data_IF_998140502860
#
_entry.id   IF_998140502860
#
_cell.length_a   1.000
_cell.length_b   1.000
_cell.length_c   1.000
_cell.angle_alpha   90.00
_cell.angle_beta   90.00
_cell.angle_gamma   90.00
#
_symmetry.space_group_name_H-M   'P 1'
#
loop_
_entity.id
_entity.type
_entity.pdbx_description
1 polymer ?
#
# COMPACT_ATOMS: atom_id res chain seq x y z
N UNK A 1 -18.85 -31.80 7.96
CA UNK A 1 -17.33 -31.32 8.42
C UNK A 1 -16.51 -30.87 7.66
N UNK A 2 -16.82 -29.58 7.50
CA UNK A 2 -15.76 -28.83 5.78
C UNK A 2 -14.33 -29.13 6.80
N UNK A 3 -13.18 -30.32 6.17
CA UNK A 3 -11.88 -30.43 6.36
C UNK A 3 -11.16 -28.70 6.73
N UNK A 4 -10.66 -28.73 7.92
CA UNK A 4 -9.90 -27.98 8.54
C UNK A 4 -8.92 -27.52 7.41
N UNK A 5 -8.71 -25.94 6.44
CA UNK A 5 -7.39 -25.81 6.09
C UNK A 5 -6.50 -26.22 6.55
N UNK A 6 -5.49 -26.91 6.30
CA UNK A 6 -3.82 -27.35 6.50
C UNK A 6 -3.30 -25.16 6.31
N UNK A 7 -2.75 -24.78 7.52
CA UNK A 7 -2.75 -23.63 7.33
C UNK A 7 -1.45 -23.84 6.16
N UNK A 8 -1.17 -23.46 4.81
CA UNK A 8 -0.18 -23.00 4.31
C UNK A 8 0.98 -22.39 5.16
N UNK A 9 1.84 -23.43 5.06
CA UNK A 9 3.47 -22.84 5.52
C UNK A 9 3.94 -21.22 4.86
N UNK A 10 3.30 -20.39 5.42
CA UNK A 10 3.93 -18.95 5.23
C UNK A 10 5.24 -19.11 4.87
N UNK A 11 5.52 -18.67 3.58
CA UNK A 11 6.78 -18.64 3.02
C UNK A 11 7.47 -17.44 3.86
N UNK A 12 8.56 -17.86 4.23
CA UNK A 12 9.44 -17.15 5.34
C UNK A 12 9.99 -15.88 4.80
N UNK A 13 9.82 -14.91 5.69
CA UNK A 13 10.39 -13.10 5.00
C UNK A 13 11.80 -13.04 5.29
N UNK A 14 12.07 -12.92 3.95
CA UNK A 14 13.55 -12.52 3.84
C UNK A 14 14.35 -11.11 3.71
N UNK A 15 14.81 -11.24 5.05
CA UNK A 15 15.47 -9.28 5.40
C UNK A 15 16.13 -9.03 4.53
N UNK A 16 16.45 -7.92 4.35
CA UNK A 16 17.46 -7.26 3.25
C UNK A 16 17.66 -5.49 3.54
N UNK A 17 18.58 -5.20 2.86
CA UNK A 17 18.81 -3.90 2.64
C UNK A 17 19.02 -3.63 1.58
N UNK A 18 18.56 -1.61 1.06
CA UNK A 18 18.65 -1.73 -0.23
C UNK A 18 19.22 -0.27 -0.30
N UNK A 19 19.85 0.51 -0.86
CA UNK A 19 20.19 1.86 -1.12
C UNK A 19 19.79 2.75 -1.35
N UNK A 20 19.17 3.81 -0.40
CA UNK A 20 17.77 4.50 -0.91
C UNK A 20 18.08 5.65 -1.04
N UNK A 21 19.18 6.05 -0.76
CA UNK A 21 19.27 7.56 -1.03
C UNK A 21 20.55 7.77 -0.87
N UNK A 22 21.61 8.82 -1.97
CA UNK A 22 22.97 9.25 -1.49
C UNK A 22 23.36 9.84 -0.06
N UNK A 23 22.46 10.81 0.65
CA UNK A 23 22.47 11.55 1.60
C UNK A 23 22.61 10.66 2.88
N UNK A 24 21.35 9.67 2.66
CA UNK A 24 21.02 8.93 3.61
C UNK A 24 21.32 7.07 3.75
N UNK A 25 21.98 7.16 2.77
CA UNK A 25 22.47 5.21 2.71
C UNK A 25 21.70 4.35 2.71
N UNK A 26 21.29 3.07 2.90
CA UNK A 26 20.72 2.37 3.01
C UNK A 26 19.82 1.80 3.90
N UNK A 27 18.49 1.70 3.96
CA UNK A 27 17.20 1.10 4.48
C UNK A 27 16.65 -0.25 4.75
N UNK A 28 16.09 -0.62 5.34
CA UNK A 28 15.75 -2.07 5.20
C UNK A 28 14.98 -2.44 4.80
N UNK A 29 14.42 -3.33 4.33
CA UNK A 29 13.28 -4.15 4.04
C UNK A 29 12.85 -5.69 4.55
N UNK A 30 11.81 -6.50 4.19
CA UNK A 30 10.99 -7.58 4.10
C UNK A 30 10.54 -7.91 3.10
N UNK A 31 10.95 -9.07 2.51
CA UNK A 31 10.42 -9.99 1.32
C UNK A 31 9.71 -11.21 1.65
N UNK A 32 8.41 -11.30 1.40
CA UNK A 32 7.39 -12.01 1.51
C UNK A 32 6.50 -12.59 -0.15
N UNK A 33 7.25 -14.14 -0.42
CA UNK A 33 7.01 -14.47 -1.45
C UNK A 33 6.50 -15.86 -1.03
N UNK A 34 4.73 -16.04 -1.34
CA UNK A 34 4.02 -17.07 -1.09
C UNK A 34 4.29 -17.87 -2.83
N UNK A 35 4.19 -19.56 -2.59
CA UNK A 35 4.32 -19.77 -3.80
C UNK A 35 3.03 -19.68 -4.85
N UNK A 36 3.70 -19.74 -6.17
CA UNK A 36 2.79 -19.18 -7.20
C UNK A 36 2.20 -17.93 -7.28
N UNK A 37 3.06 -17.16 -6.37
CA UNK A 37 2.98 -15.86 -6.54
C UNK A 37 2.88 -15.26 -8.20
N UNK A 38 1.99 -14.08 -8.68
CA UNK A 38 2.36 -13.86 -9.99
C UNK A 38 2.49 -12.17 -9.72
N UNK A 39 1.93 -11.39 -8.77
CA UNK A 39 2.12 -10.45 -8.45
C UNK A 39 3.24 -9.83 -6.97
N UNK A 40 4.04 -8.41 -6.83
CA UNK A 40 4.54 -8.12 -5.82
C UNK A 40 4.06 -6.62 -5.58
N UNK A 41 4.19 -6.61 -4.39
CA UNK A 41 3.75 -5.17 -3.70
C UNK A 41 4.77 -4.43 -3.29
N UNK A 42 5.44 -3.66 -3.68
CA UNK A 42 6.83 -2.70 -3.00
C UNK A 42 5.57 -1.79 -2.01
N UNK A 43 5.59 -2.03 -0.38
CA UNK A 43 4.95 -1.52 0.43
C UNK A 43 5.14 -0.71 1.58
N UNK A 44 5.06 0.43 1.39
CA UNK A 44 5.51 1.28 2.26
C UNK A 44 4.60 1.72 3.71
N UNK A 45 4.92 2.10 4.97
CA UNK A 45 4.58 2.29 5.70
C UNK A 45 4.07 3.66 6.20
N UNK A 46 2.69 3.45 7.27
CA UNK A 46 2.45 4.89 7.64
C UNK A 46 3.28 5.91 7.72
N UNK A 47 3.14 7.05 7.96
CA UNK A 47 4.06 8.03 8.54
C UNK A 47 4.60 7.68 10.12
N UNK A 48 3.95 7.53 10.95
CA UNK A 48 4.84 7.14 12.68
C UNK A 48 4.81 6.11 12.42
N UNK A 49 4.73 4.77 11.96
CA UNK A 49 5.49 3.60 12.21
C UNK A 49 6.51 3.48 11.43
N UNK A 50 6.96 1.70 11.43
CA UNK A 50 7.82 1.59 10.09
C UNK A 50 7.05 -0.21 9.28
N UNK A 51 7.92 -0.33 8.62
CA UNK A 51 8.06 -1.69 8.18
C UNK A 51 7.18 -2.80 8.56
N UNK A 52 7.62 -3.20 10.21
CA UNK A 52 6.94 -4.23 11.00
C UNK A 52 5.83 -4.05 11.90
N UNK A 53 5.40 -2.78 11.29
CA UNK A 53 3.92 -2.44 11.96
C UNK A 53 3.24 -3.05 11.78
N UNK A 54 2.35 -3.56 13.11
CA UNK A 54 0.95 -4.74 12.88
C UNK A 54 0.01 -4.41 12.07
N UNK A 55 -0.28 -3.58 11.73
CA UNK A 55 -1.50 -3.54 10.47
C UNK A 55 -0.53 -3.81 9.12
N UNK A 56 0.58 -3.25 8.49
CA UNK A 56 1.53 -3.81 7.39
C UNK A 56 2.22 -4.91 7.38
N UNK A 57 2.54 -5.88 8.50
CA UNK A 57 2.33 -7.05 8.41
C UNK A 57 0.89 -7.46 8.37
N UNK A 58 0.23 -7.30 8.88
CA UNK A 58 -1.48 -8.17 8.53
C UNK A 58 -1.71 -7.78 7.12
N UNK A 59 -1.70 -6.75 6.63
CA UNK A 59 -1.79 -6.70 4.91
C UNK A 59 -0.77 -7.65 4.16
N UNK A 60 0.49 -7.26 4.88
CA UNK A 60 1.37 -8.60 3.75
C UNK A 60 0.65 -10.34 4.35
N UNK A 61 0.40 -10.62 5.29
CA UNK A 61 0.42 -12.13 5.29
C UNK A 61 -1.01 -12.02 5.02
N UNK A 62 -2.07 -11.28 5.09
CA UNK A 62 -3.20 -11.42 3.76
C UNK A 62 -3.29 -11.40 2.56
N UNK A 63 -2.02 -10.99 2.01
CA UNK A 63 -1.70 -10.65 0.59
C UNK A 63 -0.91 -12.02 0.20
N UNK A 64 -0.31 -12.46 1.19
CA UNK A 64 0.53 -13.78 1.29
C UNK A 64 -0.50 -14.98 0.31
N UNK A 65 -1.27 -15.15 1.66
CA UNK A 65 -2.92 -16.28 1.75
C UNK A 65 -3.60 -15.93 0.43
N UNK A 66 -3.49 -15.13 -0.25
CA UNK A 66 -4.60 -14.74 -1.76
C UNK A 66 -3.07 -15.21 -2.92
N UNK A 67 -2.02 -15.18 -3.02
CA UNK A 67 -0.66 -15.45 -3.91
C UNK A 67 -0.15 -14.35 -4.30
N UNK A 68 0.10 -12.80 -3.36
CA UNK A 68 0.41 -11.46 -3.87
C UNK A 68 1.60 -11.64 -2.74
N UNK A 69 2.90 -11.51 -3.24
CA UNK A 69 4.24 -11.19 -2.72
C UNK A 69 4.14 -9.53 -2.52
N UNK A 70 5.04 -9.09 -1.53
CA UNK A 70 4.93 -8.09 -0.84
C UNK A 70 6.77 -7.79 -0.47
N UNK A 71 7.04 -6.58 -0.87
CA UNK A 71 8.47 -5.95 -0.24
C UNK A 71 8.24 -4.62 0.39
N UNK A 72 7.93 -4.91 1.69
CA UNK A 72 7.71 -3.94 2.78
C UNK A 72 9.22 -3.18 3.19
N UNK A 73 9.05 -2.08 3.41
CA UNK A 73 10.10 -1.24 3.41
C UNK A 73 10.03 -0.24 4.17
N UNK A 74 11.73 0.24 4.89
CA UNK A 74 11.50 1.60 5.85
C UNK A 74 12.03 2.96 4.96
N UNK A 75 11.13 4.27 5.52
CA UNK A 75 11.85 5.01 5.14
C UNK A 75 13.12 5.88 5.82
N UNK A 76 14.10 6.19 5.58
CA UNK A 76 15.18 6.54 6.43
C UNK A 76 14.99 7.05 7.30
N UNK A 77 13.76 7.51 7.66
CA UNK A 77 13.53 8.36 9.07
C UNK A 77 13.34 7.85 9.63
N UNK A 78 13.09 6.53 9.54
CA UNK A 78 12.94 4.87 10.56
C UNK A 78 13.68 4.55 10.84
N UNK A 79 14.78 4.42 10.76
CA UNK A 79 16.11 3.96 10.45
C UNK A 79 17.04 4.69 11.66
N UNK A 80 17.16 6.36 11.58
CA UNK A 80 17.67 6.53 12.58
C UNK A 80 16.88 7.45 13.74
N UNK A 81 15.58 6.81 13.72
CA UNK A 81 14.73 7.94 14.54
C UNK A 81 14.81 8.99 14.66
N UNK A 82 14.54 10.03 13.71
CA UNK A 82 14.58 11.48 13.56
C UNK A 82 12.88 11.77 12.88
N UNK A 83 12.65 12.65 12.54
CA UNK A 83 11.44 13.56 12.07
C UNK A 83 11.70 13.16 10.35
N UNK A 84 10.07 12.97 9.97
CA UNK A 84 9.85 12.71 8.64
C UNK A 84 11.73 13.56 7.24
N UNK A 85 11.60 12.82 6.43
CA UNK A 85 12.37 13.01 5.06
C UNK A 85 11.81 14.17 4.69
N UNK A 86 12.62 15.00 4.23
CA UNK A 86 12.27 15.77 3.20
C UNK A 86 11.39 15.04 1.99
N UNK A 87 10.54 16.09 1.40
CA UNK A 87 10.13 15.13 0.30
C UNK A 87 10.74 14.55 -0.70
N UNK A 88 12.00 15.32 -1.07
CA UNK A 88 12.84 14.67 -2.15
C UNK A 88 13.40 13.33 -2.05
N UNK A 89 14.07 13.19 -0.75
CA UNK A 89 14.71 12.54 0.18
C UNK A 89 13.59 10.90 -0.16
N UNK A 90 11.96 11.08 0.08
CA UNK A 90 11.14 10.18 0.45
C UNK A 90 10.64 9.95 -1.02
N UNK A 91 10.43 10.85 -1.51
CA UNK A 91 10.44 10.38 -3.60
C UNK A 91 11.18 9.32 -4.18
N UNK A 92 12.50 9.81 -3.94
CA UNK A 92 13.53 8.81 -4.28
C UNK A 92 13.97 7.62 -3.80
N UNK A 93 13.49 7.46 -2.22
CA UNK A 93 13.44 5.88 -1.12
C UNK A 93 11.78 5.05 -2.02
N UNK A 94 10.89 6.04 -2.59
CA UNK A 94 9.88 4.83 -2.92
C UNK A 94 10.79 4.50 -4.11
N UNK A 95 10.76 5.49 -5.23
CA UNK A 95 11.72 4.31 -6.65
C UNK A 95 12.78 3.32 -6.41
N UNK A 96 13.27 3.94 -5.35
CA UNK A 96 14.49 2.77 -5.00
C UNK A 96 13.75 1.43 -4.78
N UNK A 97 12.76 1.91 -3.63
CA UNK A 97 11.94 0.61 -3.30
C UNK A 97 11.65 -0.14 -4.10
N UNK A 98 11.26 0.05 -5.38
CA UNK A 98 10.26 -0.57 -6.16
C UNK A 98 11.07 -1.56 -7.05
N UNK A 99 12.57 -0.42 -7.59
CA UNK A 99 13.47 -1.08 -8.22
C UNK A 99 14.26 -2.58 -7.42
N UNK A 100 14.61 -2.21 -5.97
CA UNK A 100 14.91 -3.28 -5.02
C UNK A 100 13.60 -4.35 -5.16
N UNK A 101 12.55 -3.90 -5.22
CA UNK A 101 11.82 -5.26 -5.25
C UNK A 101 11.14 -5.53 -6.56
N UNK A 102 11.83 -5.00 -7.32
CA UNK A 102 12.06 -5.79 -8.72
C UNK A 102 13.09 -6.81 -8.92
N UNK A 103 14.35 -6.35 -8.40
CA UNK A 103 15.18 -6.96 -8.32
C UNK A 103 15.23 -8.63 -7.52
N UNK A 104 14.51 -8.06 -6.70
CA UNK A 104 14.48 -9.32 -5.56
C UNK A 104 13.88 -10.34 -5.85
N UNK A 105 12.63 -9.84 -6.92
CA UNK A 105 11.61 -10.79 -7.56
C UNK A 105 11.33 -10.38 -8.90
N UNK A 106 12.15 -10.92 -9.72
CA UNK A 106 12.47 -10.35 -11.54
C UNK A 106 11.24 -10.88 -12.50
N UNK A 107 10.66 -12.11 -11.84
CA UNK A 107 9.91 -12.85 -12.32
C UNK A 107 8.22 -11.82 -12.38
N UNK A 108 7.94 -11.57 -10.82
CA UNK A 108 6.58 -11.35 -10.52
C UNK A 108 6.56 -9.73 -11.18
N UNK A 109 4.97 -9.32 -11.31
CA UNK A 109 4.33 -8.24 -12.01
C UNK A 109 4.65 -7.11 -10.87
N UNK A 110 4.96 -6.01 -11.05
CA UNK A 110 4.45 -5.05 -9.82
C UNK A 110 3.65 -4.11 -9.32
N UNK A 111 3.52 -3.96 -8.64
CA UNK A 111 2.40 -3.02 -8.46
C UNK A 111 3.46 -2.28 -7.22
N UNK A 112 3.56 -0.98 -6.46
CA UNK A 112 3.70 -0.04 -5.84
C UNK A 112 2.59 0.54 -4.80
N UNK A 113 2.59 1.14 -3.81
CA UNK A 113 1.78 1.73 -2.62
C UNK A 113 2.20 1.94 -1.27
N UNK A 114 1.38 1.82 -0.41
CA UNK A 114 1.21 1.91 0.86
C UNK A 114 0.31 1.97 1.66
N UNK A 115 0.38 1.78 3.45
CA UNK A 115 -0.61 2.27 3.71
C UNK A 115 -0.25 4.23 4.27
N UNK A 116 -1.17 4.83 4.37
CA UNK A 116 -1.44 6.20 4.22
C UNK A 116 -0.82 7.03 3.90
N UNK A 117 0.26 7.81 4.53
CA UNK A 117 1.74 8.52 4.16
C UNK A 117 2.13 8.01 2.69
N UNK A 118 3.43 6.56 2.64
CA UNK A 118 3.78 6.15 1.87
C UNK A 118 2.67 5.66 0.55
N UNK A 119 1.31 5.37 0.91
CA UNK A 119 0.45 5.39 -0.56
C UNK A 119 0.97 7.02 -1.26
N UNK A 120 0.38 7.95 -0.53
CA UNK A 120 0.51 9.11 -1.07
C UNK A 120 1.79 9.85 -1.64
N UNK A 121 3.01 9.29 -0.83
CA UNK A 121 4.05 9.63 -1.36
C UNK A 121 4.77 8.22 -2.81
N UNK A 122 3.70 7.69 -2.79
CA UNK A 122 4.21 6.73 -3.87
C UNK A 122 3.18 7.06 -4.99
N UNK A 123 2.28 7.72 -4.93
CA UNK A 123 1.42 8.39 -6.36
C UNK A 123 2.00 10.01 -6.57
N UNK A 124 2.82 10.53 -5.51
CA UNK A 124 3.37 11.53 -5.71
C UNK A 124 4.81 11.22 -6.50
N UNK A 125 5.75 10.52 -6.41
CA UNK A 125 6.93 9.38 -7.22
C UNK A 125 6.31 8.96 -8.57
N UNK A 126 5.17 8.30 -8.83
CA UNK A 126 4.26 8.05 -10.37
C UNK A 126 3.74 9.41 -10.93
N UNK A 127 3.65 10.43 -10.29
CA UNK A 127 2.72 12.13 -10.70
C UNK A 127 3.88 12.29 -11.17
N UNK A 128 5.24 12.84 -10.61
CA UNK A 128 6.49 13.10 -10.76
C UNK A 128 7.45 12.81 -11.76
N UNK A 129 7.36 11.44 -12.46
CA UNK A 129 7.86 10.85 -13.18
C UNK A 129 7.42 8.91 -13.14
N UNK A 130 7.00 8.78 -14.29
CA UNK A 130 6.64 6.93 -14.09
C UNK A 130 7.33 6.09 -12.77
N UNK A 131 7.45 5.21 -12.13
CA UNK A 131 7.65 4.39 -11.51
C UNK A 131 7.91 3.21 -12.63
N UNK A 132 9.22 2.92 -13.26
CA UNK A 132 9.86 1.62 -14.06
C UNK A 132 8.75 0.52 -13.38
N UNK A 133 8.17 -0.27 -14.47
CA UNK A 133 8.02 -1.69 -14.40
C UNK A 133 6.31 -1.36 -13.17
N UNK A 134 6.03 -0.93 -12.63
CA UNK A 134 4.90 -0.43 -11.73
C UNK A 134 3.35 -0.38 -12.39
N UNK A 135 2.61 -1.56 -12.37
CA UNK A 135 1.41 -1.33 -13.41
C UNK A 135 0.22 -0.85 -12.93
N UNK A 136 0.30 -0.34 -11.48
CA UNK A 136 -0.72 -0.09 -10.60
C UNK A 136 0.01 0.22 -9.66
N UNK A 137 -1.04 1.46 -9.04
CA UNK A 137 -0.94 1.98 -7.85
C UNK A 137 -1.69 1.79 -6.27
N UNK A 138 -1.65 1.18 -5.19
CA UNK A 138 -2.79 0.53 -4.27
C UNK A 138 -2.50 1.73 -3.28
N UNK A 139 -3.28 2.04 -2.60
CA UNK A 139 -3.46 3.01 -1.31
C UNK A 139 -4.53 2.14 -0.44
N UNK A 140 -3.61 1.74 0.58
CA UNK A 140 -4.36 1.32 2.03
C UNK A 140 -4.49 2.79 2.85
N UNK A 141 -6.02 3.09 2.80
CA UNK A 141 -5.97 4.44 3.45
C UNK A 141 -5.10 5.79 3.05
N UNK A 142 -5.86 6.29 1.91
CA UNK A 142 -5.42 7.19 1.41
C UNK A 142 -5.68 8.72 2.25
N UNK A 143 -4.66 9.29 2.24
CA UNK A 143 -5.06 10.92 3.16
C UNK A 143 -5.36 11.85 2.70
N UNK A 144 -6.47 12.00 2.19
CA UNK A 144 -6.91 13.27 1.32
C UNK A 144 -6.55 14.69 1.96
N UNK A 145 -6.99 14.34 3.06
CA UNK A 145 -6.53 15.93 4.32
C UNK A 145 -5.95 15.61 5.38
N UNK A 146 -5.44 16.50 6.37
CA UNK A 146 -5.50 16.57 7.63
C UNK A 146 -6.43 15.92 8.17
N UNK A 147 -6.30 15.67 9.26
CA UNK A 147 -7.41 15.72 10.16
C UNK A 147 -8.24 16.78 10.41
N UNK A 148 -9.71 17.11 10.51
CA UNK A 148 -10.05 18.21 11.16
C UNK A 148 -9.85 19.23 9.73
N UNK A 149 -9.33 19.29 8.74
CA UNK A 149 -8.97 19.82 7.71
C UNK A 149 -9.44 19.67 6.50
N UNK A 150 -10.79 19.10 6.36
CA UNK A 150 -11.51 18.74 5.11
C UNK A 150 -10.77 19.41 3.48
N UNK A 151 -10.21 18.48 2.83
CA UNK A 151 -9.78 19.71 1.74
C UNK A 151 -9.25 18.36 0.30
N UNK A 152 -9.27 18.67 -0.52
CA UNK A 152 -8.64 17.62 -1.67
C UNK A 152 -7.17 18.06 -2.24
N UNK A 153 -6.37 19.19 -1.67
CA UNK A 153 -4.85 19.34 -2.46
C UNK A 153 -4.25 18.27 -2.18
N UNK A 154 -4.17 17.18 -1.10
CA UNK A 154 -3.43 16.04 -1.24
C UNK A 154 -3.37 14.98 -2.38
N UNK A 155 -4.28 15.51 -3.08
CA UNK A 155 -5.36 14.71 -4.32
C UNK A 155 -4.81 15.18 -6.22
N UNK A 156 -4.36 16.49 -5.91
CA UNK A 156 -3.93 16.99 -6.94
C UNK A 156 -3.16 17.12 -7.81
N UNK A 157 -2.24 15.78 -7.73
CA UNK A 157 -0.86 15.36 -8.15
C UNK A 157 -1.65 13.93 -9.18
N UNK A 158 -2.56 13.62 -8.28
CA UNK A 158 -3.00 12.39 -9.14
C UNK A 158 -3.27 12.47 -10.54
N UNK A 159 -3.51 13.77 -11.25
CA UNK A 159 -3.80 13.73 -12.63
C UNK A 159 -2.55 13.45 -13.21
N UNK A 160 -1.49 13.45 -12.77
CA UNK A 160 -0.44 12.99 -13.68
C UNK A 160 -0.01 11.72 -13.13
N UNK A 161 -0.80 10.88 -12.26
CA UNK A 161 -0.48 9.39 -12.62
C UNK A 161 -0.49 8.54 -13.74
N UNK A 162 -0.28 8.19 -14.31
CA UNK A 162 -0.50 7.07 -15.86
C UNK A 162 -0.93 5.80 -15.56
N UNK A 163 -1.01 5.42 -14.53
CA UNK A 163 -1.24 4.00 -14.20
C UNK A 163 -2.39 3.99 -13.13
N UNK A 164 -3.22 2.43 -13.62
CA UNK A 164 -4.57 2.22 -12.61
C UNK A 164 -4.04 2.41 -11.52
N UNK A 165 -5.36 2.38 -10.81
CA UNK A 165 -5.33 3.02 -9.32
C UNK A 165 -6.04 2.18 -8.12
N UNK A 166 -5.79 1.72 -7.30
CA UNK A 166 -6.72 1.16 -6.08
C UNK A 166 -6.85 1.84 -5.05
N UNK A 167 -8.03 2.21 -4.57
CA UNK A 167 -8.41 2.93 -3.31
C UNK A 167 -8.81 1.88 -2.33
N UNK A 168 -8.31 1.56 -1.37
CA UNK A 168 -9.22 0.90 -0.40
C UNK A 168 -9.15 1.72 0.78
N UNK A 169 -10.41 2.03 1.27
CA UNK A 169 -10.54 3.00 2.39
C UNK A 169 -11.55 2.57 2.90
N UNK A 170 -11.82 3.65 4.34
CA UNK A 170 -12.95 2.76 5.74
C UNK A 170 -13.50 4.19 5.08
N UNK A 171 -14.55 3.57 5.54
CA UNK A 171 -16.53 4.34 4.93
C UNK A 171 -16.37 5.42 6.78
N UNK A 172 -14.86 5.03 7.43
CA UNK A 172 -14.76 6.30 8.63
C UNK A 172 -13.56 6.70 9.57
N UNK A 173 -13.16 6.84 8.17
CA UNK A 173 -11.51 7.93 7.75
C UNK A 173 -11.77 9.25 7.88
N UNK A 174 -11.21 9.74 8.93
CA UNK A 174 -11.47 11.07 9.64
C UNK A 174 -10.18 11.96 8.66
N UNK A 175 -9.20 11.46 7.91
CA UNK A 175 -8.28 11.91 7.14
C UNK A 175 -8.68 11.39 5.16
N UNK A 176 -9.62 10.84 5.30
CA UNK A 176 -10.82 10.95 4.22
C UNK A 176 -11.92 10.57 3.82
N UNK A 177 -12.56 11.71 4.22
CA UNK A 177 -13.95 11.64 4.59
C UNK A 177 -14.64 11.70 3.17
N UNK A 178 -15.57 10.72 2.71
CA UNK A 178 -16.36 9.91 1.81
C UNK A 178 -16.99 10.78 0.89
N UNK A 179 -17.80 12.09 1.16
CA UNK A 179 -18.57 12.89 0.33
C UNK A 179 -17.01 14.01 -0.06
N UNK A 180 -15.71 13.88 0.21
CA UNK A 180 -14.57 14.10 -0.62
C UNK A 180 -13.76 13.14 -1.63
N UNK A 181 -13.59 12.01 -1.23
CA UNK A 181 -13.03 11.25 -1.50
C UNK A 181 -13.36 10.38 -2.79
N UNK A 182 -15.10 10.00 -2.74
CA UNK A 182 -15.35 9.73 -3.70
C UNK A 182 -15.32 10.41 -5.50
N UNK A 183 -15.71 12.14 -5.47
CA UNK A 183 -15.73 12.66 -6.32
C UNK A 183 -14.37 12.70 -6.98
N UNK A 184 -13.09 12.24 -6.02
CA UNK A 184 -12.00 12.87 -6.52
C UNK A 184 -11.76 11.09 -7.34
N UNK A 185 -12.06 9.95 -6.57
CA UNK A 185 -11.73 9.45 -7.44
C UNK A 185 -12.17 8.46 -8.85
N UNK A 186 -13.76 9.53 -8.51
CA UNK A 186 -14.45 9.36 -9.98
C UNK A 186 -13.84 9.58 -11.05
N UNK A 187 -13.26 11.05 -10.72
CA UNK A 187 -12.36 11.70 -11.70
C UNK A 187 -11.90 10.68 -12.83
N UNK A 188 -11.32 9.75 -12.28
CA UNK A 188 -9.81 8.98 -13.23
C UNK A 188 -10.70 7.60 -13.34
N UNK A 189 -11.10 7.65 -14.75
CA UNK A 189 -11.33 5.92 -15.70
C UNK A 189 -10.75 4.73 -15.21
N UNK A 190 -9.90 4.88 -14.57
CA UNK A 190 -8.97 3.38 -13.94
C UNK A 190 -8.58 3.93 -12.68
N UNK A 191 -9.36 4.36 -12.08
CA UNK A 191 -9.47 4.55 -10.97
C UNK A 191 -10.79 3.80 -9.92
N UNK A 192 -10.48 2.62 -8.99
CA UNK A 192 -11.31 1.66 -8.36
C UNK A 192 -11.24 2.31 -7.16
N UNK A 193 -12.47 2.36 -5.96
CA UNK A 193 -12.32 2.37 -5.26
C UNK A 193 -13.28 1.68 -4.43
N UNK A 194 -12.52 0.70 -3.26
CA UNK A 194 -12.99 -0.07 -2.46
C UNK A 194 -13.75 0.46 -1.02
N UNK A 195 -14.49 0.43 -0.50
CA UNK A 195 -15.07 1.01 0.35
C UNK A 195 -15.28 -0.12 1.90
N UNK A 196 -14.33 -0.16 2.78
CA UNK A 196 -14.38 -1.08 3.91
C UNK A 196 -15.24 -0.83 5.24
N UNK A 197 -16.52 -1.43 4.82
CA UNK A 197 -17.68 -0.99 5.86
C UNK A 197 -16.89 -0.65 7.44
N UNK A 198 -17.65 0.51 8.20
CA UNK A 198 -17.37 0.36 9.37
C UNK A 198 -15.46 1.10 9.78
N UNK A 199 -14.88 0.51 9.18
CA UNK A 199 -13.25 0.81 9.31
C UNK A 199 -12.96 2.35 9.12
N UNK A 200 -12.38 2.37 10.23
CA UNK A 200 -11.35 3.90 10.35
C UNK A 200 -9.69 4.26 9.59
N UNK A 201 -9.34 4.96 9.16
CA UNK A 201 -8.02 4.89 8.55
C UNK A 201 -6.79 3.89 9.11
N UNK A 202 -7.28 3.14 10.37
CA UNK A 202 -6.19 2.54 10.61
C UNK A 202 -6.56 1.21 10.07
N UNK A 203 -7.96 0.73 9.89
CA UNK A 203 -9.22 -0.43 9.24
C UNK A 203 -9.29 -0.72 10.65
N UNK A 204 -9.44 -0.72 11.88
CA UNK A 204 -10.28 -0.47 12.59
C UNK A 204 -11.67 -0.61 12.85
N UNK A 205 -12.66 -1.54 13.07
CA UNK A 205 -14.06 -1.81 12.50
C UNK A 205 -15.01 -1.68 13.63
N UNK A 206 -15.97 -1.31 13.20
CA UNK A 206 -17.30 -1.37 14.65
C UNK A 206 -18.38 -2.74 14.23
N UNK A 207 -17.41 -4.03 14.49
CA UNK A 207 -18.08 -5.20 14.71
C UNK A 207 -19.83 -5.22 14.72
N UNK A 208 -20.10 -4.12 15.64
CA UNK A 208 -22.20 -4.57 16.16
C UNK A 208 -22.15 -4.08 14.87
N UNK A 209 -22.09 -2.82 13.82
CA UNK A 209 -22.84 -2.28 12.62
C UNK A 209 -22.06 -2.78 11.54
N UNK A 210 -21.08 -3.16 11.23
CA UNK A 210 -20.50 -3.97 10.01
C UNK A 210 -21.80 -4.93 9.61
N UNK A 211 -21.73 -4.97 8.13
CA UNK A 211 -22.40 -5.77 7.64
C UNK A 211 -21.99 -7.16 7.02
N UNK A 212 -20.30 -6.78 6.43
CA UNK A 212 -19.97 -7.83 6.09
C UNK A 212 -19.06 -8.71 7.91
N UNK A 213 -19.45 -10.18 7.45
CA UNK A 213 -18.47 -10.94 8.58
C UNK A 213 -17.53 -11.06 7.47
N UNK A 214 -16.70 -10.69 6.63
CA UNK A 214 -15.94 -11.00 6.38
C UNK A 214 -14.54 -10.26 7.28
N UNK A 215 -13.24 -11.17 7.73
CA UNK A 215 -12.15 -10.50 8.17
C UNK A 215 -11.64 -8.99 7.25
N UNK A 216 -11.60 -8.07 7.71
CA UNK A 216 -10.88 -6.88 6.97
C UNK A 216 -9.87 -6.60 5.99
N UNK A 217 -9.18 -7.40 6.51
CA UNK A 217 -7.31 -7.66 5.30
C UNK A 217 -7.68 -8.53 4.72
N UNK A 218 -8.52 -9.85 5.28
CA UNK A 218 -8.96 -10.60 3.52
C UNK A 218 -9.61 -9.89 2.71
N UNK A 219 -10.49 -9.27 2.93
CA UNK A 219 -11.58 -8.34 1.88
C UNK A 219 -10.83 -8.09 1.21
N UNK A 220 -9.51 -6.48 1.82
CA UNK A 220 -8.62 -5.95 0.98
C UNK A 220 -7.59 -6.84 0.00
N UNK A 221 -7.24 -7.55 0.61
CA UNK A 221 -6.44 -8.17 -0.09
C UNK A 221 -7.54 -9.80 -1.23
N UNK A 222 -8.49 -10.03 -1.10
CA UNK A 222 -9.21 -10.26 -1.96
C UNK A 222 -9.76 -9.32 -3.13
N UNK A 223 -9.93 -8.26 -2.92
CA UNK A 223 -10.38 -6.63 -3.75
C UNK A 223 -9.07 -6.39 -4.35
N UNK A 224 -7.96 -6.80 -4.08
CA UNK A 224 -6.50 -6.12 -4.76
C UNK A 224 -6.10 -7.25 -5.94
N UNK A 225 -6.56 -8.12 -5.72
CA UNK A 225 -6.21 -9.89 -6.40
C UNK A 225 -7.33 -9.58 -7.53
N UNK A 226 -8.78 -9.40 -7.07
CA UNK A 226 -9.71 -8.87 -8.15
C UNK A 226 -9.31 -8.21 -9.17
N UNK A 227 -9.09 -6.98 -8.52
CA UNK A 227 -8.29 -5.68 -9.57
C UNK A 227 -7.19 -5.86 -10.35
N UNK A 228 -6.01 -7.03 -9.85
CA UNK A 228 -5.26 -7.49 -10.59
C UNK A 228 -5.38 -7.90 -11.96
N UNK A 229 -6.60 -8.90 -11.95
CA UNK A 229 -7.13 -9.28 -12.76
C UNK A 229 -7.42 -8.63 -13.82
N UNK A 230 -8.02 -7.08 -14.24
CA UNK A 230 -8.04 -6.09 -15.05
C UNK A 230 -7.25 -5.16 -15.52
N UNK A 231 -5.60 -5.70 -15.03
CA UNK A 231 -4.43 -4.59 -15.10
C UNK A 231 -3.44 -6.12 -16.22
N UNK A 232 -3.92 -7.33 -16.29
CA UNK A 232 -3.57 -8.16 -17.45
C UNK A 232 -3.92 -8.36 -18.90
#
# INVERSE_FOLDING_TARGET
PVPAREKSSLAEEVESRFFAHPDKGEVSSLLLVPEGAKWLLALGHGASTDMRHRNLQTIAENLAEVGVATFRYNHPYMETGGGRDARGVTLATVRAACEAAHQSAPKLQLLAGGHSFSGRMTSNAAAQEPLPRVQGVVFFSFPLHPAGKPGIERAEHLDDVTVPMLFLSGTRDALAELELLEPVVQKYDEATLHLVDTADHGFKILKRTRHSTEDVYAEMARILVDWTTQLA
#
